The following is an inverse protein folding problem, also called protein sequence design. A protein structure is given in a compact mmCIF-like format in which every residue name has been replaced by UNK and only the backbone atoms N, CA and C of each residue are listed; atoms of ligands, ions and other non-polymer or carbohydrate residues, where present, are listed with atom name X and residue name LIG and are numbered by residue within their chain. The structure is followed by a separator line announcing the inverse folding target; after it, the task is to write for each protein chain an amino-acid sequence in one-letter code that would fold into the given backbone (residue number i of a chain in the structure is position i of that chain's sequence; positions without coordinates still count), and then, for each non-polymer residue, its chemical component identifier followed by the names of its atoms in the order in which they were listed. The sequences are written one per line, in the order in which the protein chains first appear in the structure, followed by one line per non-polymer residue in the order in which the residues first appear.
data_IF_815543625290
#
_entry.id   IF_815543625290
#
_cell.length_a   1.000
_cell.length_b   1.000
_cell.length_c   1.000
_cell.angle_alpha   90.00
_cell.angle_beta   90.00
_cell.angle_gamma   90.00
#
_symmetry.space_group_name_H-M   'P 1'
#
loop_
_entity.id
_entity.type
_entity.pdbx_description
1 polymer ?
#
# COMPACT_ATOMS: atom_id res chain seq x y z
N UNK A 1 -4.61 -3.85 -8.40
CA UNK A 1 -6.54 -3.55 -7.63
C UNK A 1 -6.46 -2.29 -7.94
N UNK A 2 -7.37 -1.30 -8.40
CA UNK A 2 -7.89 -0.37 -7.58
C UNK A 2 -9.04 -0.04 -6.66
N UNK A 3 -8.68 0.61 -6.05
CA UNK A 3 -10.17 1.18 -5.37
C UNK A 3 -10.53 2.48 -5.53
N UNK A 4 -11.85 3.45 -5.67
CA UNK A 4 -11.86 4.78 -5.39
C UNK A 4 -12.71 4.67 -4.24
N UNK A 5 -12.15 5.46 -3.03
CA UNK A 5 -13.25 6.41 -2.29
C UNK A 5 -13.55 7.53 -2.34
N UNK A 6 -15.11 7.78 -2.42
CA UNK A 6 -15.20 9.47 -2.61
C UNK A 6 -15.58 9.75 -0.92
N UNK A 7 -15.16 11.14 -0.89
CA UNK A 7 -15.45 11.49 0.63
C UNK A 7 -14.83 13.42 0.41
N UNK A 8 -15.12 13.73 2.00
CA UNK A 8 -14.03 15.03 1.99
C UNK A 8 -12.86 14.97 2.43
N UNK A 9 -12.49 15.24 1.66
CA UNK A 9 -10.76 15.08 1.76
C UNK A 9 -10.36 16.95 2.01
N UNK A 10 -11.39 17.81 1.99
CA UNK A 10 -10.92 18.86 2.95
C UNK A 10 -10.23 18.48 4.54
N UNK A 11 -11.27 17.77 5.32
CA UNK A 11 -11.13 17.20 6.53
C UNK A 11 -9.70 16.44 6.76
N UNK A 12 -9.47 16.99 8.08
CA UNK A 12 -8.18 15.80 8.29
C UNK A 12 -8.31 15.12 8.83
N UNK A 13 -7.27 13.71 7.95
CA UNK A 13 -7.25 12.78 8.31
C UNK A 13 -6.60 12.08 9.42
N UNK A 14 -6.92 11.48 10.53
CA UNK A 14 -6.05 11.81 12.39
C UNK A 14 -4.93 10.92 12.64
N UNK A 15 -4.88 10.05 11.24
CA UNK A 15 -3.67 9.25 11.30
C UNK A 15 -2.25 9.92 10.53
N UNK A 16 -1.15 9.76 10.68
CA UNK A 16 -0.20 10.11 9.76
C UNK A 16 0.56 8.29 8.81
N UNK A 17 1.19 8.79 7.85
CA UNK A 17 1.47 7.65 7.07
C UNK A 17 1.81 6.50 7.75
N UNK A 18 2.95 6.82 8.57
CA UNK A 18 3.30 5.62 9.76
C UNK A 18 2.35 4.88 10.11
N UNK A 19 1.66 5.40 10.96
CA UNK A 19 0.29 4.56 12.22
C UNK A 19 -0.61 4.07 10.84
N UNK A 20 -1.04 4.67 9.48
CA UNK A 20 -1.50 3.94 8.62
C UNK A 20 -0.98 2.61 7.86
N UNK A 21 -0.02 2.23 7.31
CA UNK A 21 1.42 1.36 7.52
C UNK A 21 1.19 0.07 8.01
N UNK A 22 1.01 0.89 9.57
CA UNK A 22 1.46 -0.34 10.32
C UNK A 22 0.00 -0.67 10.48
N UNK A 23 -1.05 -0.11 10.46
CA UNK A 23 -2.54 -0.53 11.03
C UNK A 23 -2.62 -2.03 9.30
N UNK A 24 -2.17 -1.33 8.10
CA UNK A 24 -2.17 -2.59 7.17
C UNK A 24 -1.53 -3.26 7.55
N UNK A 25 -0.38 -3.52 7.43
CA UNK A 25 1.24 -4.84 7.53
C UNK A 25 1.41 -5.19 8.44
N UNK A 26 0.81 -5.12 9.45
CA UNK A 26 1.07 -4.88 10.89
C UNK A 26 2.76 -4.39 11.42
N UNK A 27 2.99 -3.80 13.01
CA UNK A 27 3.91 -3.35 13.18
C UNK A 27 5.01 -4.11 13.64
N UNK A 28 4.66 -5.42 13.71
CA UNK A 28 6.04 -6.69 14.59
C UNK A 28 5.19 -7.80 13.85
N UNK A 29 6.02 -8.52 13.39
CA UNK A 29 5.97 -9.85 12.98
C UNK A 29 7.01 -11.00 13.22
N UNK A 30 6.47 -12.12 13.74
CA UNK A 30 7.45 -13.29 14.47
C UNK A 30 8.07 -12.65 15.53
N UNK A 31 7.84 -11.68 16.20
CA UNK A 31 8.51 -10.64 16.96
C UNK A 31 10.00 -9.79 16.34
N UNK A 32 9.86 -9.55 15.04
CA UNK A 32 10.82 -8.37 14.39
C UNK A 32 9.76 -7.31 13.65
N UNK A 33 10.38 -6.47 13.85
CA UNK A 33 9.90 -4.88 13.68
C UNK A 33 9.91 -5.68 11.96
N UNK A 34 8.46 -4.58 11.49
CA UNK A 34 8.06 -5.07 10.16
C UNK A 34 9.13 -3.70 9.29
N UNK A 35 9.69 -4.16 8.32
CA UNK A 35 10.87 -3.02 7.06
C UNK A 35 9.55 -2.22 6.14
N UNK A 36 9.28 -0.61 7.04
CA UNK A 36 8.60 -0.30 5.95
C UNK A 36 9.05 0.90 5.39
N UNK A 37 9.53 1.08 3.87
CA UNK A 37 9.88 1.73 3.41
C UNK A 37 8.74 2.56 2.34
N UNK A 38 8.77 4.02 2.26
CA UNK A 38 7.71 4.84 1.91
C UNK A 38 8.41 5.90 1.45
N UNK A 39 7.71 6.42 -0.11
CA UNK A 39 8.52 7.04 -0.44
C UNK A 39 7.39 8.27 -1.29
N UNK A 40 7.33 9.17 -0.53
CA UNK A 40 6.46 10.69 -0.79
C UNK A 40 6.16 11.70 0.56
N UNK A 41 5.46 12.88 0.78
CA UNK A 41 5.23 13.56 1.58
C UNK A 41 5.13 13.37 3.34
N UNK A 42 6.36 13.97 3.87
CA UNK A 42 6.64 13.91 5.29
C UNK A 42 5.80 14.38 6.12
N UNK A 43 5.06 15.28 5.12
CA UNK A 43 4.37 16.53 5.74
C UNK A 43 3.07 15.69 6.02
N UNK A 44 2.16 15.84 7.12
CA UNK A 44 1.12 15.61 7.71
C UNK A 44 -0.05 15.06 6.59
N UNK A 45 -0.47 14.00 6.38
CA UNK A 45 -1.45 13.30 5.63
C UNK A 45 -2.37 13.81 6.00
N UNK A 46 -2.72 14.89 6.88
CA UNK A 46 -3.66 16.04 7.14
C UNK A 46 -3.58 17.33 5.86
N UNK A 47 -3.06 17.39 5.02
CA UNK A 47 -2.42 18.57 3.64
C UNK A 47 -2.44 18.09 2.44
N UNK A 48 -2.21 16.55 2.91
CA UNK A 48 -1.88 15.94 1.00
C UNK A 48 -2.07 14.16 1.71
N UNK A 49 -2.68 13.67 0.63
CA UNK A 49 -3.11 11.93 1.16
C UNK A 49 -2.29 11.26 0.01
N UNK A 50 -1.28 11.77 -0.18
CA UNK A 50 -0.19 11.18 -1.28
C UNK A 50 0.67 10.11 -0.46
N UNK A 51 0.65 8.76 -0.66
CA UNK A 51 1.61 7.69 -0.01
C UNK A 51 2.23 6.63 -0.95
N UNK A 52 2.73 6.44 -0.94
CA UNK A 52 3.60 5.29 -1.91
C UNK A 52 4.45 4.65 -1.05
N UNK A 53 3.91 3.19 -0.59
CA UNK A 53 4.81 2.41 0.13
C UNK A 53 5.03 1.04 -0.68
N UNK A 54 6.02 0.72 0.58
CA UNK A 54 6.86 -0.02 -0.09
C UNK A 54 7.22 -1.35 0.82
N UNK A 55 6.52 -2.68 1.14
CA UNK A 55 7.00 -3.51 1.90
C UNK A 55 7.88 -4.90 1.09
N UNK A 56 8.76 -4.73 2.14
CA UNK A 56 10.02 -6.31 1.60
C UNK A 56 8.79 -7.54 2.09
N UNK A 57 8.78 -8.31 1.48
CA UNK A 57 7.81 -9.22 1.71
C UNK A 57 8.44 -10.49 2.20
N UNK A 58 10.08 -10.44 1.80
CA UNK A 58 10.98 -11.73 2.24
C UNK A 58 11.30 -11.96 3.42
N UNK A 59 11.75 -10.79 3.77
CA UNK A 59 12.50 -10.21 5.42
C UNK A 59 11.46 -10.54 6.42
N UNK A 60 9.79 -10.82 6.15
CA UNK A 60 8.77 -10.93 7.02
C UNK A 60 8.16 -12.21 6.87
N UNK A 61 8.41 -13.31 5.66
CA UNK A 61 7.65 -13.78 5.48
C UNK A 61 7.87 -15.06 4.42
N UNK A 62 8.36 -16.37 4.83
CA UNK A 62 9.32 -17.48 4.67
C UNK A 62 8.43 -17.85 3.01
N UNK A 63 7.15 -18.00 3.51
CA UNK A 63 6.44 -18.89 2.16
C UNK A 63 6.99 -18.10 1.19
N UNK A 64 7.71 -16.50 1.30
CA UNK A 64 8.13 -16.08 -0.24
C UNK A 64 9.75 -16.72 -0.68
N UNK A 65 10.03 -17.33 -0.06
CA UNK A 65 11.52 -17.39 -0.36
C UNK A 65 11.35 -18.51 -1.81
N UNK A 66 10.30 -19.65 -1.34
CA UNK A 66 9.95 -20.69 -2.14
C UNK A 66 8.87 -20.51 -3.23
N UNK A 67 8.38 -19.18 -3.65
CA UNK A 67 7.47 -19.19 -4.54
C UNK A 67 8.10 -19.73 -6.06
N UNK A 68 7.01 -20.48 -6.72
CA UNK A 68 7.26 -21.68 -7.68
C UNK A 68 6.27 -20.77 -8.83
N UNK A 69 7.06 -20.00 -9.81
CA UNK A 69 6.18 -19.02 -10.76
C UNK A 69 5.58 -19.67 -11.79
N UNK A 70 6.08 -20.91 -12.46
CA UNK A 70 5.58 -21.59 -13.12
C UNK A 70 6.95 -23.39 -12.93
N UNK A 71 5.63 -24.56 -13.40
CA UNK A 71 6.47 -25.81 -13.08
C UNK A 71 7.54 -25.62 -13.69
N UNK A 72 9.27 -26.21 -13.08
CA UNK A 72 10.16 -26.47 -13.40
C UNK A 72 10.69 -24.84 -13.24
N UNK A 73 10.21 -23.68 -12.83
CA UNK A 73 10.75 -22.30 -12.75
C UNK A 73 10.97 -21.77 -11.19
N UNK A 74 12.35 -22.09 -10.75
CA UNK A 74 12.29 -22.05 -9.43
C UNK A 74 13.14 -20.28 -9.03
N UNK A 75 13.21 -19.26 -10.30
CA UNK A 75 13.90 -18.31 -10.54
C UNK A 75 13.10 -17.38 -9.47
N UNK A 76 14.11 -16.84 -8.57
CA UNK A 76 13.84 -15.47 -7.65
C UNK A 76 13.33 -14.52 -8.04
N UNK A 77 12.02 -13.85 -9.17
CA UNK A 77 11.78 -12.77 -9.81
C UNK A 77 11.46 -11.51 -8.51
N UNK A 78 12.31 -10.33 -8.66
CA UNK A 78 12.18 -9.68 -7.71
C UNK A 78 11.06 -8.75 -7.65
N UNK A 79 9.92 -8.55 -8.97
CA UNK A 79 8.68 -7.92 -8.77
C UNK A 79 7.14 -8.95 -7.65
N UNK A 80 8.07 -10.03 -6.86
CA UNK A 80 7.23 -10.80 -5.64
C UNK A 80 7.95 -10.21 -4.62
N UNK A 81 9.18 -9.31 -4.65
CA UNK A 81 9.96 -9.31 -3.39
C UNK A 81 9.16 -8.47 -2.75
N UNK A 82 8.92 -7.21 -3.35
CA UNK A 82 7.95 -5.91 -2.84
C UNK A 82 6.36 -6.14 -3.24
N UNK A 83 5.38 -5.58 -2.26
CA UNK A 83 4.73 -5.24 -2.19
C UNK A 83 4.55 -3.36 -2.32
N UNK A 84 3.63 -2.88 -3.61
CA UNK A 84 3.84 -1.76 -3.60
C UNK A 84 2.47 -1.13 -3.71
N UNK A 85 2.22 -0.19 -2.52
CA UNK A 85 0.62 0.42 -2.36
C UNK A 85 0.33 1.55 -2.25
N UNK A 86 -0.58 2.30 -3.18
CA UNK A 86 0.14 3.79 -3.11
C UNK A 86 -1.59 4.24 -3.11
N UNK A 87 -1.64 5.32 -2.63
CA UNK A 87 -2.34 5.89 -1.95
C UNK A 87 -2.30 7.75 -2.85
N UNK A 88 -3.61 8.16 -3.46
CA UNK A 88 -3.52 9.01 -4.35
C UNK A 88 -4.80 9.24 -5.15
N UNK A 89 -4.71 10.58 -5.49
CA UNK A 89 -6.09 11.45 -5.74
C UNK A 89 -6.12 10.31 -7.55
N UNK A 90 -7.33 10.04 -7.17
CA UNK A 90 -7.45 9.92 -9.02
C UNK A 90 -7.09 10.82 -10.17
N UNK A 91 -7.09 9.88 -11.24
CA UNK A 91 -6.14 11.14 -12.11
C UNK A 91 -5.02 12.19 -12.03
N UNK A 92 -3.99 11.94 -11.08
CA UNK A 92 -3.10 12.57 -9.95
C UNK A 92 -2.38 13.38 -10.68
N UNK A 93 -2.01 13.98 -10.86
CA UNK A 93 -1.07 14.69 -12.13
C UNK A 93 0.35 14.33 -11.82
N UNK A 94 0.61 14.32 -10.78
CA UNK A 94 2.02 13.74 -10.46
C UNK A 94 2.22 12.00 -10.82
N UNK A 95 1.30 11.50 -10.78
CA UNK A 95 1.41 9.79 -10.87
C UNK A 95 0.56 9.44 -12.58
N UNK A 96 -0.43 9.83 -12.84
CA UNK A 96 -1.15 9.45 -14.18
C UNK A 96 -1.21 10.64 -15.28
N UNK A 97 -0.28 11.68 -15.03
CA UNK A 97 -0.24 12.96 -15.71
C UNK A 97 -1.47 13.37 -16.45
N UNK A 98 -2.70 13.67 -15.31
CA UNK A 98 -4.16 14.36 -15.87
C UNK A 98 -4.38 15.09 -14.48
N UNK A 99 -5.64 15.69 -14.77
CA UNK A 99 -6.19 16.61 -13.92
C UNK A 99 -6.44 15.30 -12.77
N UNK A 100 -6.25 15.90 -11.86
CA UNK A 100 -7.00 15.35 -10.61
C UNK A 100 -8.30 15.28 -10.80
N UNK A 101 -8.59 14.32 -10.11
CA UNK A 101 -10.04 13.81 -10.11
C UNK A 101 -10.39 13.91 -8.40
N UNK A 102 -11.95 13.36 -7.94
CA UNK A 102 -12.49 14.30 -7.13
C UNK A 102 -12.43 12.68 -5.77
N UNK A 103 -12.02 11.30 -6.05
CA UNK A 103 -11.88 10.53 -5.35
C UNK A 103 -10.72 10.52 -4.82
N UNK A 104 -10.28 9.78 -3.69
CA UNK A 104 -9.24 9.24 -3.17
C UNK A 104 -8.85 7.79 -3.73
N UNK A 105 -7.46 6.95 -4.52
CA UNK A 105 -7.20 5.80 -4.77
C UNK A 105 -6.79 4.79 -4.28
N UNK A 106 -7.03 4.03 -4.02
CA UNK A 106 -6.09 2.99 -3.38
C UNK A 106 -5.69 1.67 -4.50
N UNK A 107 -4.15 2.10 -4.65
CA UNK A 107 -3.77 1.28 -5.67
C UNK A 107 -2.56 0.16 -5.61
N UNK A 108 -3.29 -1.03 -5.93
CA UNK A 108 -1.67 -1.73 -6.26
C UNK A 108 -1.61 -2.63 -7.45
N UNK A 109 -0.52 -3.42 -7.44
CA UNK A 109 0.34 -3.40 -8.87
C UNK A 109 0.56 -5.15 -8.66
N UNK A 110 -0.44 -5.63 -7.56
CA UNK A 110 -0.59 -7.02 -7.22
C UNK A 110 -2.11 -7.91 -7.27
N UNK A 111 -2.56 -7.65 -8.55
CA UNK A 111 -3.84 -8.31 -8.79
C UNK A 111 -4.44 -9.96 -8.34
N UNK A 112 -3.27 -10.82 -8.33
CA UNK A 112 -4.14 -11.89 -8.08
C UNK A 112 -2.74 -12.87 -6.91
N UNK A 113 -1.89 -12.08 -6.68
CA UNK A 113 -0.72 -13.04 -5.52
C UNK A 113 -1.49 -13.75 -4.04
N UNK A 114 -2.26 -12.57 -3.16
CA UNK A 114 -1.80 -12.93 -1.93
C UNK A 114 -3.20 -12.31 -1.16
N UNK A 115 -3.21 -13.01 0.46
CA UNK A 115 -4.27 -12.42 1.08
C UNK A 115 -3.87 -11.37 2.34
N UNK A 116 -2.75 -10.73 2.38
CA UNK A 116 -2.17 -9.75 3.45
C UNK A 116 -2.73 -8.80 2.25
N UNK A 117 -1.69 -8.48 1.09
CA UNK A 117 -2.15 -7.26 0.50
C UNK A 117 -3.67 -7.19 0.29
N UNK A 118 -4.44 -7.78 -0.02
CA UNK A 118 -6.24 -7.99 0.08
C UNK A 118 -6.72 -6.82 1.58
N UNK A 119 -5.86 -8.02 2.78
CA UNK A 119 -6.32 -7.39 3.66
C UNK A 119 -5.63 -6.19 4.25
N UNK A 120 -4.57 -5.49 3.86
CA UNK A 120 -3.75 -4.10 4.04
C UNK A 120 -4.28 -3.61 2.92
N UNK A 121 -4.96 -3.45 1.74
CA UNK A 121 -5.85 -2.68 1.02
C UNK A 121 -7.33 -2.42 1.82
N UNK A 122 -7.70 -3.50 2.08
CA UNK A 122 -9.14 -3.25 3.03
C UNK A 122 -9.25 -2.28 3.80
N UNK A 123 -8.14 -2.83 4.71
CA UNK A 123 -8.18 -2.16 6.09
C UNK A 123 -7.89 -0.74 5.54
N UNK A 124 -6.70 -0.22 4.93
CA UNK A 124 -6.84 0.77 4.56
C UNK A 124 -8.09 1.81 3.68
N UNK A 125 -8.79 1.32 3.35
CA UNK A 125 -9.68 1.62 2.54
C UNK A 125 -11.10 2.26 3.69
N UNK A 126 -10.92 0.88 4.73
CA UNK A 126 -12.50 0.70 5.83
C UNK A 126 -11.45 2.57 6.99
N UNK A 127 -10.12 2.61 7.33
CA UNK A 127 -9.68 3.38 7.85
C UNK A 127 -10.35 4.71 7.33
N UNK A 128 -9.40 5.28 6.22
CA UNK A 128 -9.81 5.93 5.50
C UNK A 128 -11.84 6.29 4.96
N UNK A 129 -12.15 5.67 4.91
CA UNK A 129 -13.41 6.01 4.80
C UNK A 129 -14.72 6.46 6.05
N UNK A 130 -13.86 6.12 7.34
CA UNK A 130 -14.27 5.94 8.21
C UNK A 130 -13.69 7.04 9.36
N UNK A 131 -12.70 7.99 8.70
CA UNK A 131 -12.17 9.09 9.76
C UNK A 131 -12.75 10.29 9.06
#
# INVERSE_FOLDING_TARGET
MRIYIKGDYIKEIPFDYMELAKRMWFDTKDGKTVDISYFGNTRPFKTDPTIHLKLNKWMHDNRWNNVQLKEGIINKFGSHVYENLELDFEDNPATDYREKGDCLRLASTHFDLLTVDKRAMYIMAIEIATA
#
